data_IF_810023218477
#
_entry.id   IF_810023218477
#
_cell.length_a   1.000
_cell.length_b   1.000
_cell.length_c   1.000
_cell.angle_alpha   90.00
_cell.angle_beta   90.00
_cell.angle_gamma   90.00
#
_symmetry.space_group_name_H-M   'P 1'
#
loop_
_entity.id
_entity.type
_entity.pdbx_description
1 polymer ?
#
# COMPACT_ATOMS: atom_id res chain seq x y z
N UNK A 1 -4.38 -22.76 6.10
CA UNK A 1 -4.55 -21.37 6.39
C UNK A 1 -4.06 -20.13 5.44
N UNK A 2 -5.70 -19.65 4.80
CA UNK A 2 -5.30 -18.32 3.52
C UNK A 2 -4.54 -17.63 3.68
N UNK A 3 -3.14 -17.18 2.99
CA UNK A 3 -2.14 -15.87 2.90
C UNK A 3 -3.23 -14.77 2.34
N UNK A 4 -3.87 -14.11 3.40
CA UNK A 4 -5.14 -13.10 2.75
C UNK A 4 -3.72 -11.57 3.46
N UNK A 5 -4.11 -10.64 2.02
CA UNK A 5 -3.49 -9.40 2.23
C UNK A 5 -4.72 -8.35 2.71
N UNK A 6 -4.23 -7.25 3.29
CA UNK A 6 -4.98 -5.65 3.10
C UNK A 6 -4.43 -5.17 2.11
N UNK A 7 -5.76 -4.26 1.41
CA UNK A 7 -4.06 -3.42 0.28
C UNK A 7 -5.12 -1.86 0.93
N UNK A 8 -4.65 -0.95 0.35
CA UNK A 8 -5.52 0.70 0.31
C UNK A 8 -4.52 0.74 -1.00
N UNK A 9 -5.00 1.42 -1.99
CA UNK A 9 -5.07 1.92 -3.16
C UNK A 9 -5.41 3.55 -3.73
N UNK A 10 -4.71 4.37 -4.17
CA UNK A 10 -5.67 5.96 -4.42
C UNK A 10 -4.93 6.88 -4.82
N UNK A 11 -5.48 7.84 -4.83
CA UNK A 11 -4.73 9.44 -5.04
C UNK A 11 -5.51 10.46 -4.65
N UNK A 12 -5.01 11.91 -4.57
CA UNK A 12 -5.52 13.34 -4.80
C UNK A 12 -4.94 14.04 -5.45
N UNK A 13 -4.05 13.16 -6.92
CA UNK A 13 -3.30 13.69 -7.97
C UNK A 13 -3.62 13.04 -9.28
N UNK A 14 -2.88 14.25 -10.25
CA UNK A 14 -3.34 13.54 -11.62
C UNK A 14 -2.30 12.16 -11.90
N UNK A 15 -1.49 11.86 -11.31
CA UNK A 15 -0.47 10.47 -11.09
C UNK A 15 -1.56 9.60 -11.24
N UNK A 16 -1.38 9.36 -12.26
CA UNK A 16 -1.63 7.38 -12.32
C UNK A 16 -0.92 6.09 -12.37
N UNK A 17 0.36 6.53 -12.15
CA UNK A 17 1.44 5.76 -12.47
C UNK A 17 1.62 4.62 -10.91
N UNK A 18 0.60 5.35 -9.29
CA UNK A 18 0.45 4.11 -8.85
C UNK A 18 -0.37 2.88 -9.04
N UNK A 19 -1.38 3.07 -9.91
CA UNK A 19 -2.26 1.96 -11.12
C UNK A 19 -1.42 0.89 -11.25
N UNK A 20 -0.16 1.20 -12.08
CA UNK A 20 0.87 0.38 -12.65
C UNK A 20 1.45 -0.48 -11.27
N UNK A 21 1.97 0.46 -10.76
CA UNK A 21 2.95 -0.05 -9.24
C UNK A 21 1.89 -0.89 -8.29
N UNK A 22 0.71 -0.87 -8.33
CA UNK A 22 -0.41 -1.57 -7.26
C UNK A 22 -0.43 -2.66 -8.30
N UNK A 23 -0.72 -2.54 -9.82
CA UNK A 23 -1.20 -4.13 -10.55
C UNK A 23 0.08 -5.10 -10.40
N UNK A 24 1.82 -4.57 -10.64
CA UNK A 24 2.74 -5.44 -10.39
C UNK A 24 3.21 -5.91 -9.03
N UNK A 25 2.76 -5.19 -8.01
CA UNK A 25 3.14 -5.99 -6.69
C UNK A 25 1.74 -6.53 -6.50
N UNK A 26 0.77 -6.17 -6.76
CA UNK A 26 -0.13 -7.55 -6.32
C UNK A 26 0.03 -8.65 -7.30
N UNK A 27 0.24 -8.74 -8.58
CA UNK A 27 1.04 -9.77 -9.41
C UNK A 27 2.12 -10.53 -8.69
N UNK A 28 3.16 -10.02 -7.77
CA UNK A 28 4.35 -10.63 -7.43
C UNK A 28 3.73 -11.14 -5.93
N UNK A 29 2.20 -10.24 -4.93
CA UNK A 29 1.81 -11.10 -4.15
C UNK A 29 1.28 -12.64 -4.80
N UNK A 30 0.98 -12.42 -5.69
CA UNK A 30 0.16 -13.45 -5.84
C UNK A 30 0.83 -15.21 -6.42
N UNK A 31 2.20 -14.39 -7.46
CA UNK A 31 3.05 -15.80 -7.23
C UNK A 31 3.63 -16.22 -5.88
N UNK A 32 3.83 -15.69 -4.97
CA UNK A 32 4.41 -15.91 -3.98
C UNK A 32 3.10 -16.29 -3.03
N UNK A 33 1.90 -16.55 -3.13
CA UNK A 33 0.82 -17.50 -2.66
C UNK A 33 0.04 -16.61 -2.00
N UNK A 34 0.30 -15.21 -1.93
CA UNK A 34 -0.70 -13.97 -0.96
C UNK A 34 -1.69 -13.68 -1.92
N UNK A 35 -3.10 -13.53 -1.10
CA UNK A 35 -4.18 -13.32 -2.18
C UNK A 35 -4.96 -11.69 -1.18
N UNK A 36 -5.54 -11.00 -2.20
CA UNK A 36 -6.09 -10.02 -1.79
C UNK A 36 -7.17 -10.03 -0.77
N UNK A 37 -7.58 -9.27 -0.38
CA UNK A 37 -8.66 -9.29 0.39
C UNK A 37 -9.89 -9.33 -0.30
N UNK A 38 -11.39 -9.72 -0.36
CA UNK A 38 -12.40 -9.41 -1.10
C UNK A 38 -13.39 -8.56 -0.22
N UNK A 39 -13.22 -8.61 0.94
CA UNK A 39 -13.88 -7.11 1.96
C UNK A 39 -13.50 -6.36 1.46
N UNK A 40 -14.43 -5.31 0.52
CA UNK A 40 -14.29 -3.26 0.96
C UNK A 40 -14.49 -3.19 1.83
N UNK A 41 -13.62 -2.43 2.64
CA UNK A 41 -13.96 -1.66 3.83
C UNK A 41 -14.07 0.45 4.25
N UNK A 42 -14.62 0.88 4.44
CA UNK A 42 -14.93 2.58 4.60
C UNK A 42 -13.42 2.66 5.15
N UNK A 43 -12.88 4.16 4.35
CA UNK A 43 -11.73 4.33 4.92
C UNK A 43 -12.39 5.90 6.39
N UNK A 44 -11.73 5.21 7.34
CA UNK A 44 -11.91 6.33 8.17
C UNK A 44 -10.58 7.20 8.31
N UNK A 45 -10.46 8.53 8.36
CA UNK A 45 -9.77 9.58 8.27
C UNK A 45 -9.17 9.68 10.09
N UNK A 46 -8.12 9.66 11.01
CA UNK A 46 -7.50 9.88 11.55
C UNK A 46 -7.08 11.34 11.94
N UNK A 47 -6.30 11.94 11.06
CA UNK A 47 -5.64 12.95 11.44
C UNK A 47 -5.25 13.93 9.80
N UNK A 48 -6.03 13.25 8.78
CA UNK A 48 -5.92 14.39 7.71
C UNK A 48 -6.99 14.58 6.71
N UNK A 49 -7.44 15.33 6.50
CA UNK A 49 -8.41 15.20 5.51
C UNK A 49 -8.36 14.61 4.42
N UNK A 50 -9.46 13.71 4.16
CA UNK A 50 -9.77 12.65 2.82
C UNK A 50 -10.19 13.29 1.91
N UNK A 51 -10.57 14.97 1.89
CA UNK A 51 -10.96 15.31 1.04
C UNK A 51 -10.11 15.63 -0.32
N UNK A 52 -11.08 15.00 -1.57
CA UNK A 52 -10.23 15.19 -2.68
C UNK A 52 -9.26 14.03 -3.17
N UNK A 53 -9.29 12.82 -2.03
CA UNK A 53 -8.98 11.35 -2.31
C UNK A 53 -9.86 10.65 -2.89
N UNK A 54 -9.74 9.67 -3.89
CA UNK A 54 -9.90 8.70 -4.62
C UNK A 54 -9.44 7.45 -3.82
N UNK A 55 -9.42 6.67 -3.13
CA UNK A 55 -9.36 5.66 -2.06
C UNK A 55 -10.27 4.63 -1.95
N UNK A 56 -9.17 3.21 -2.16
CA UNK A 56 -9.83 2.19 -2.58
C UNK A 56 -9.26 1.11 -1.42
N UNK A 57 -9.85 0.42 0.10
CA UNK A 57 -9.38 -0.11 0.59
C UNK A 57 -10.13 -1.63 0.88
N UNK A 58 -9.30 -2.54 1.21
CA UNK A 58 -9.95 -3.76 1.48
C UNK A 58 -8.83 -4.36 2.49
N UNK A 59 -9.55 -5.37 2.70
CA UNK A 59 -9.56 -6.01 4.62
C UNK A 59 -9.94 -5.59 5.52
N UNK A 60 -10.45 -6.17 6.69
CA UNK A 60 -10.57 -5.72 8.26
C UNK A 60 -10.03 -6.42 8.68
N UNK A 61 -10.49 -5.83 10.23
CA UNK A 61 -9.53 -6.47 11.65
C UNK A 61 -10.15 -7.81 11.80
N UNK A 62 -11.03 -8.24 11.08
CA UNK A 62 -11.46 -9.07 11.63
C UNK A 62 -11.15 -10.35 10.50
N UNK A 63 -10.57 -10.12 9.33
CA UNK A 63 -9.56 -10.84 8.44
C UNK A 63 -8.21 -10.65 8.98
N UNK A 64 -8.24 -12.21 9.07
CA UNK A 64 -6.14 -12.37 9.35
C UNK A 64 -5.36 -12.29 8.42
N UNK A 65 -5.08 -10.79 8.34
CA UNK A 65 -4.25 -10.37 7.02
C UNK A 65 -2.72 -10.63 7.44
N UNK A 66 -1.91 -11.23 6.94
CA UNK A 66 -0.55 -11.27 7.02
C UNK A 66 0.02 -10.13 6.69
N UNK A 67 -0.30 -8.62 6.01
CA UNK A 67 0.34 -7.81 6.07
C UNK A 67 -1.01 -6.65 4.99
N UNK A 68 -0.58 -5.52 4.93
CA UNK A 68 -1.07 -4.59 4.12
C UNK A 68 -0.04 -3.80 3.18
N UNK A 69 -0.89 -4.02 2.24
CA UNK A 69 0.10 -3.04 1.00
C UNK A 69 -0.27 -2.07 0.73
N UNK A 70 -0.14 -0.73 0.65
CA UNK A 70 -0.34 0.40 0.45
C UNK A 70 0.12 1.27 -0.53
N UNK A 71 -0.53 1.73 -1.38
CA UNK A 71 0.13 2.62 -2.91
C UNK A 71 -1.03 3.65 -3.25
N UNK A 72 0.20 4.65 -3.28
CA UNK A 72 -0.94 5.84 -2.88
C UNK A 72 -0.25 6.91 -4.11
N UNK A 73 -0.44 7.92 -4.63
CA UNK A 73 -0.33 9.29 -5.25
C UNK A 73 -1.00 10.71 -4.60
N UNK A 74 -0.02 10.58 -3.53
CA UNK A 74 -0.46 11.77 -2.84
C UNK A 74 -0.32 13.38 -3.63
N UNK A 75 -0.73 14.59 -3.98
CA UNK A 75 -0.70 15.29 -4.52
C UNK A 75 0.51 16.30 -4.25
N UNK A 76 0.76 16.40 -2.41
CA UNK A 76 2.22 16.35 -1.57
C UNK A 76 2.87 15.30 -0.60
N UNK A 77 4.03 15.63 -0.43
CA UNK A 77 4.55 14.58 -0.20
C UNK A 77 4.20 14.14 2.15
N UNK A 78 3.79 15.45 2.13
CA UNK A 78 3.10 15.66 3.68
C UNK A 78 1.74 15.04 4.04
N UNK A 79 1.31 14.84 2.95
CA UNK A 79 -0.52 14.74 3.02
C UNK A 79 -0.53 12.99 2.63
N UNK A 80 0.37 11.85 2.76
CA UNK A 80 0.16 10.76 2.26
C UNK A 80 -0.87 9.79 3.39
N UNK A 81 -2.20 9.18 2.80
CA UNK A 81 -2.71 8.74 4.04
C UNK A 81 -2.71 7.72 4.79
N UNK A 82 -1.27 7.22 5.02
CA UNK A 82 -0.50 6.55 5.48
C UNK A 82 0.49 6.74 6.94
N UNK A 83 -0.46 6.13 7.66
CA UNK A 83 -0.90 4.91 8.21
C UNK A 83 -2.53 5.52 8.65
N UNK A 84 -3.36 5.33 8.02
CA UNK A 84 -5.10 6.00 8.54
C UNK A 84 -5.44 5.01 8.32
N UNK A 85 -4.96 3.62 8.85
CA UNK A 85 -6.00 2.61 8.58
C UNK A 85 -5.62 1.95 10.35
N UNK A 86 -5.85 2.85 11.11
CA UNK A 86 -5.94 2.18 12.51
C UNK A 86 -6.55 0.76 12.86
N UNK A 87 -7.39 0.36 11.55
CA UNK A 87 -8.25 -0.81 11.87
C UNK A 87 -7.37 -2.12 11.00
N UNK A 88 -6.19 -2.17 10.44
CA UNK A 88 -5.43 -3.02 10.58
C UNK A 88 -3.86 -3.01 10.65
N UNK A 89 -3.91 -4.08 12.08
CA UNK A 89 -2.47 -4.19 12.63
C UNK A 89 -1.52 -5.51 12.21
N UNK A 90 -1.10 -4.92 11.25
CA UNK A 90 -0.07 -6.21 10.71
C UNK A 90 1.21 -5.23 9.92
N UNK A 91 2.30 -5.79 9.69
CA UNK A 91 3.24 -5.30 8.11
C UNK A 91 2.64 -4.75 7.07
N UNK A 92 3.39 -3.80 7.52
CA UNK A 92 3.12 -2.70 6.30
C UNK A 92 4.07 -2.47 5.23
N UNK A 93 3.28 -2.65 4.08
CA UNK A 93 4.33 -2.22 2.57
C UNK A 93 3.56 -0.64 2.11
N UNK A 94 4.47 0.44 1.81
CA UNK A 94 3.89 1.13 1.49
C UNK A 94 4.43 2.06 0.66
N UNK A 95 3.94 2.39 -0.73
CA UNK A 95 5.09 3.30 -1.76
C UNK A 95 3.85 4.27 -1.72
N UNK A 96 4.17 5.34 -2.19
CA UNK A 96 3.68 6.82 -2.25
C UNK A 96 4.36 7.13 -3.51
N UNK A 97 3.92 7.69 -4.29
CA UNK A 97 4.55 7.67 -6.13
C UNK A 97 4.12 9.67 -5.89
N UNK A 98 5.29 9.70 -6.62
CA UNK A 98 5.43 11.84 -6.90
C UNK A 98 6.05 11.15 -8.01
N UNK A 99 5.77 12.53 -9.04
CA UNK A 99 6.38 12.78 -10.16
C UNK A 99 7.72 12.53 -10.48
N UNK A 100 8.33 12.99 -9.26
CA UNK A 100 9.92 12.96 -9.25
C UNK A 100 10.68 11.31 -8.97
N UNK A 101 10.16 11.12 -8.19
CA UNK A 101 10.27 10.07 -6.81
C UNK A 101 9.41 8.72 -6.74
N UNK A 102 10.04 7.72 -5.78
CA UNK A 102 8.71 7.29 -4.78
C UNK A 102 9.40 6.82 -3.55
N UNK A 103 8.56 6.98 -2.52
CA UNK A 103 8.76 6.80 -0.96
C UNK A 103 8.36 5.45 -0.80
N UNK A 104 9.44 4.92 -0.38
CA UNK A 104 9.01 3.33 0.16
C UNK A 104 8.96 3.42 1.93
N UNK A 105 7.99 3.23 2.41
CA UNK A 105 8.03 2.81 3.90
C UNK A 105 7.65 0.75 4.10
N UNK A 106 8.56 0.31 4.60
CA UNK A 106 8.43 -0.89 5.00
C UNK A 106 8.47 -0.51 6.59
N UNK A 107 7.48 -0.56 7.53
CA UNK A 107 7.27 -0.54 9.05
C UNK A 107 7.44 1.21 8.79
N UNK A 108 8.80 1.04 9.92
CA UNK A 108 9.38 2.20 10.52
C UNK A 108 10.58 2.54 9.72
N UNK A 109 10.87 2.22 8.27
CA UNK A 109 11.98 2.25 7.74
C UNK A 109 11.49 3.05 6.02
N UNK A 110 11.91 4.80 6.09
CA UNK A 110 11.51 5.12 4.70
C UNK A 110 12.53 5.24 3.97
N UNK A 111 12.88 5.01 2.94
CA UNK A 111 13.60 5.15 1.33
C UNK A 111 13.03 5.76 0.42
N UNK A 112 13.54 6.51 -0.24
CA UNK A 112 13.64 6.99 -1.75
C UNK A 112 13.92 6.59 -2.98
N UNK A 113 13.48 6.37 -4.14
CA UNK A 113 14.26 5.77 -5.13
C UNK A 113 13.63 6.14 -6.37
N UNK A 114 14.28 6.76 -7.41
CA UNK A 114 13.79 7.31 -8.28
C UNK A 114 13.38 5.82 -9.70
N UNK A 115 13.73 4.54 -9.28
CA UNK A 115 13.94 3.42 -10.00
C UNK A 115 12.91 2.62 -9.36
N UNK A 116 11.65 2.54 -10.16
CA UNK A 116 10.62 1.89 -10.27
C UNK A 116 10.39 0.38 -9.86
N UNK A 117 11.85 -0.21 -10.56
CA UNK A 117 12.53 -1.40 -10.48
C UNK A 117 12.51 -2.00 -8.85
N UNK A 118 13.29 -1.10 -8.64
CA UNK A 118 13.77 -1.06 -7.00
C UNK A 118 12.69 -1.53 -6.47
N UNK A 119 11.70 -0.96 -6.09
CA UNK A 119 10.17 -0.88 -5.62
C UNK A 119 9.61 -2.78 -5.33
N UNK A 120 9.89 -3.07 -6.77
CA UNK A 120 9.63 -4.67 -6.56
C UNK A 120 10.61 -5.10 -6.02
N UNK A 121 11.66 -5.24 -5.91
CA UNK A 121 12.68 -5.37 -5.26
C UNK A 121 12.45 -5.69 -3.59
N UNK A 122 12.41 -4.51 -3.21
CA UNK A 122 11.75 -4.49 -1.66
C UNK A 122 10.46 -4.86 -1.61
N UNK A 123 9.67 -5.26 -2.46
CA UNK A 123 8.72 -5.91 -2.34
C UNK A 123 8.82 -7.01 -1.99
N UNK A 124 9.24 -7.67 -2.93
CA UNK A 124 9.58 -9.29 -2.77
C UNK A 124 10.05 -9.62 -1.32
N UNK A 125 11.76 -8.85 -1.27
CA UNK A 125 12.58 -8.86 0.29
C UNK A 125 10.90 -8.70 1.19
N UNK A 126 10.38 -7.93 1.48
CA UNK A 126 9.26 -7.75 2.47
C UNK A 126 8.65 -8.93 2.69
N UNK A 127 7.92 -9.39 1.47
CA UNK A 127 7.38 -10.61 1.39
C UNK A 127 7.81 -11.97 1.81
N UNK A 128 9.25 -12.51 1.44
CA UNK A 128 10.16 -13.51 1.93
C UNK A 128 10.11 -13.42 3.61
N UNK A 129 10.09 -11.88 3.71
CA UNK A 129 9.94 -11.99 5.46
C UNK A 129 8.86 -12.37 6.11
N UNK A 130 7.88 -12.88 5.38
CA UNK A 130 6.61 -13.42 6.05
C UNK A 130 6.64 -14.96 6.24
N UNK A 131 7.46 -15.35 5.06
CA UNK A 131 7.13 -16.92 5.39
C UNK A 131 7.58 -17.35 6.33
#
# INVERSE_FOLDING_TARGET
>A
MKNIFATLCGTNSNNTEYLKIYSELLDLAYKKGFFESKENQRIFSDQTSLENWSLWLKGSSHENCKFMLAVTAPKVPTIAPIPITLSINVPLFAVLVFDDFYGIMNNRNYNETKDSIAINSMFENFIESLI
#
